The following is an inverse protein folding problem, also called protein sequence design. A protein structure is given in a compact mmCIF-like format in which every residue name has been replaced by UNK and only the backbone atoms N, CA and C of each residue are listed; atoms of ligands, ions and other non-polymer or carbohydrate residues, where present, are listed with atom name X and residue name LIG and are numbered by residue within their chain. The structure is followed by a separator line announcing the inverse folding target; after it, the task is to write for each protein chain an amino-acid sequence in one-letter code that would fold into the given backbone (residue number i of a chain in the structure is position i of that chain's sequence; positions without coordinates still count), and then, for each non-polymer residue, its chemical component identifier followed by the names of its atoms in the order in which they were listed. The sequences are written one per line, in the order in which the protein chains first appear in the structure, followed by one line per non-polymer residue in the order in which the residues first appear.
data_IF_100875460016
#
_entry.id   IF_100875460016
#
_cell.length_a   1.000
_cell.length_b   1.000
_cell.length_c   1.000
_cell.angle_alpha   90.00
_cell.angle_beta   90.00
_cell.angle_gamma   90.00
#
_symmetry.space_group_name_H-M   'P 1'
#
loop_
_entity.id
_entity.type
_entity.pdbx_description
1 polymer ?
#
# COMPACT_ATOMS: atom_id res chain seq x y z
N UNK A 1 40.20 16.73 44.83
CA UNK A 1 39.10 17.20 43.74
C UNK A 1 38.16 18.09 44.35
N UNK A 2 38.16 19.65 43.80
CA UNK A 2 37.52 20.58 44.27
C UNK A 2 35.95 20.71 44.27
N UNK A 3 35.15 21.23 45.21
CA UNK A 3 34.07 21.49 45.52
C UNK A 3 32.83 21.90 44.11
N UNK A 4 33.91 22.45 43.14
CA UNK A 4 33.27 23.11 41.70
C UNK A 4 33.35 22.16 40.70
N UNK A 5 33.92 21.22 41.14
CA UNK A 5 33.04 19.57 40.20
C UNK A 5 31.92 18.97 40.39
N UNK A 6 31.80 18.96 41.26
CA UNK A 6 30.59 18.30 41.76
C UNK A 6 29.31 18.59 40.86
N UNK A 7 28.99 20.28 40.80
CA UNK A 7 27.30 21.12 40.43
C UNK A 7 27.24 20.07 38.72
N UNK A 8 29.03 20.54 38.39
CA UNK A 8 29.41 20.06 37.05
C UNK A 8 29.36 18.81 36.81
N UNK A 9 29.66 17.74 37.53
CA UNK A 9 29.81 16.60 36.87
C UNK A 9 28.50 16.19 37.33
N UNK A 10 27.31 16.91 38.12
CA UNK A 10 25.80 16.53 38.52
C UNK A 10 25.12 16.83 37.41
N UNK A 11 25.28 17.95 36.74
CA UNK A 11 25.11 18.79 35.69
C UNK A 11 25.06 17.89 34.09
N UNK A 12 26.18 17.58 34.46
CA UNK A 12 26.93 16.55 32.76
C UNK A 12 26.20 15.19 33.30
N UNK A 13 26.42 14.76 34.40
CA UNK A 13 25.61 13.40 34.82
C UNK A 13 23.87 13.33 34.36
N UNK A 14 23.65 14.51 34.38
CA UNK A 14 22.02 14.76 34.37
C UNK A 14 21.96 15.03 32.54
N UNK A 15 22.58 15.53 31.76
CA UNK A 15 22.96 15.59 30.26
C UNK A 15 23.16 14.28 29.40
N UNK A 16 23.99 14.03 30.74
CA UNK A 16 24.37 12.14 30.04
C UNK A 16 23.24 10.99 30.20
N UNK A 17 22.46 11.10 31.38
CA UNK A 17 20.93 10.29 31.55
C UNK A 17 19.97 11.25 30.99
N UNK A 18 19.60 12.31 30.92
CA UNK A 18 18.50 12.78 29.65
C UNK A 18 18.39 12.83 28.66
N UNK A 19 19.20 12.37 27.33
CA UNK A 19 19.37 12.45 26.50
C UNK A 19 19.98 10.88 26.22
N UNK A 20 18.40 10.25 25.79
CA UNK A 20 18.98 8.50 24.99
C UNK A 20 19.32 8.94 23.59
N UNK A 21 20.68 7.94 24.17
CA UNK A 21 21.43 8.08 22.19
C UNK A 21 20.09 7.27 21.71
N UNK A 22 19.17 6.21 21.93
CA UNK A 22 19.19 5.70 20.97
C UNK A 22 17.39 5.08 21.53
N UNK A 23 16.36 4.59 21.07
CA UNK A 23 14.75 4.36 21.23
C UNK A 23 15.19 3.56 22.26
N UNK A 24 15.42 2.60 21.85
CA UNK A 24 15.56 0.88 22.62
C UNK A 24 15.86 1.64 23.89
N UNK A 25 16.83 2.16 24.23
CA UNK A 25 17.24 2.81 25.82
C UNK A 25 16.72 3.66 26.68
N UNK A 26 15.15 4.04 25.93
CA UNK A 26 14.14 4.75 26.89
C UNK A 26 13.85 3.70 28.13
N UNK A 27 13.54 2.53 28.23
CA UNK A 27 12.91 1.67 29.74
C UNK A 27 13.81 1.72 30.25
N UNK A 28 15.12 1.98 29.84
CA UNK A 28 16.54 2.09 31.38
C UNK A 28 16.09 3.55 32.06
N UNK A 29 15.91 4.54 31.06
CA UNK A 29 16.05 5.84 31.73
C UNK A 29 15.03 6.58 32.70
N UNK A 30 15.09 7.16 33.42
CA UNK A 30 14.45 7.87 34.34
C UNK A 30 14.16 9.34 34.00
N UNK A 31 13.87 9.92 33.13
CA UNK A 31 13.76 11.79 32.93
C UNK A 31 12.72 12.20 34.15
N UNK A 32 13.65 13.30 34.26
CA UNK A 32 12.74 14.36 35.36
C UNK A 32 11.73 14.92 34.87
N UNK A 33 10.23 14.95 35.79
CA UNK A 33 8.96 14.91 35.70
C UNK A 33 9.25 16.09 34.13
N UNK A 34 9.59 17.30 35.14
CA UNK A 34 9.70 18.56 33.85
C UNK A 34 10.20 18.33 32.56
N UNK A 35 10.45 17.12 32.49
CA UNK A 35 11.27 16.41 30.64
C UNK A 35 9.47 16.09 29.93
N UNK A 36 9.84 17.07 28.95
CA UNK A 36 8.36 16.99 28.21
C UNK A 36 8.36 15.94 26.77
N UNK A 37 9.71 16.29 26.52
CA UNK A 37 10.23 16.26 25.27
C UNK A 37 11.96 15.48 25.01
N UNK A 38 11.85 14.06 24.27
CA UNK A 38 13.18 13.56 24.77
C UNK A 38 13.34 13.13 23.05
N UNK A 39 14.69 13.61 22.60
CA UNK A 39 15.48 13.75 20.93
C UNK A 39 16.20 12.32 21.43
N UNK A 40 15.87 11.42 20.50
CA UNK A 40 17.26 10.29 19.73
C UNK A 40 17.93 10.50 18.69
N UNK A 41 19.29 9.61 19.07
CA UNK A 41 20.02 9.97 17.49
C UNK A 41 19.76 8.78 16.42
N UNK A 42 18.75 7.16 17.35
CA UNK A 42 18.67 6.81 16.23
C UNK A 42 17.20 5.53 17.02
N UNK A 43 17.07 4.75 16.29
CA UNK A 43 15.85 3.66 17.00
C UNK A 43 16.83 2.61 17.99
N UNK A 44 17.04 1.60 16.80
CA UNK A 44 18.51 0.66 17.30
C UNK A 44 19.76 1.07 17.41
N UNK A 45 20.35 1.82 16.21
CA UNK A 45 21.36 1.97 15.99
C UNK A 45 21.82 3.45 15.66
N UNK A 46 22.94 4.25 16.05
CA UNK A 46 22.72 5.42 16.05
C UNK A 46 23.23 6.32 14.67
N UNK A 47 22.17 7.16 13.90
CA UNK A 47 22.08 7.56 12.51
C UNK A 47 20.57 7.34 12.01
N UNK A 48 19.76 6.46 12.24
CA UNK A 48 18.99 5.02 12.08
C UNK A 48 17.99 5.40 12.90
N UNK A 49 16.79 6.25 12.31
CA UNK A 49 15.25 6.39 12.88
C UNK A 49 15.37 6.89 14.07
N UNK A 50 16.27 8.38 14.34
CA UNK A 50 16.52 9.24 14.64
C UNK A 50 15.08 10.04 14.66
N UNK A 51 14.60 10.35 15.87
CA UNK A 51 13.01 11.21 16.69
C UNK A 51 12.55 11.92 17.50
N UNK A 52 11.65 12.09 17.35
CA UNK A 52 11.52 13.29 19.06
C UNK A 52 10.31 12.60 19.76
N UNK A 53 10.59 12.03 20.82
CA UNK A 53 9.47 11.77 21.41
C UNK A 53 8.85 13.05 22.59
N UNK A 54 7.71 12.82 23.04
CA UNK A 54 6.79 13.75 24.11
C UNK A 54 5.96 13.00 24.55
N UNK A 55 5.97 13.56 26.15
CA UNK A 55 5.43 12.99 27.17
C UNK A 55 3.76 13.78 27.21
N UNK A 56 2.68 13.51 26.68
CA UNK A 56 1.69 14.14 26.74
C UNK A 56 0.46 13.67 27.10
N UNK A 57 -0.77 14.26 27.24
CA UNK A 57 -2.15 13.70 27.63
C UNK A 57 -2.72 12.24 26.66
N UNK A 58 -1.82 12.16 25.28
CA UNK A 58 -2.16 10.91 24.49
C UNK A 58 -1.43 9.86 24.95
N UNK A 59 -0.31 9.78 25.93
CA UNK A 59 0.54 9.59 27.00
C UNK A 59 0.37 8.06 27.64
N UNK A 60 -0.50 6.78 26.86
CA UNK A 60 -1.70 6.55 28.00
C UNK A 60 -1.11 4.96 27.63
N UNK A 61 -1.42 4.10 29.09
CA UNK A 61 -1.57 2.31 28.42
C UNK A 61 -1.34 1.47 27.20
N UNK A 62 -2.82 1.87 26.59
CA UNK A 62 -3.57 1.80 25.86
C UNK A 62 -2.67 1.99 24.64
N UNK A 63 -2.33 3.04 24.51
CA UNK A 63 -1.40 3.45 23.52
C UNK A 63 0.19 2.62 23.43
N UNK A 64 0.53 2.64 24.44
CA UNK A 64 1.70 2.02 24.52
C UNK A 64 1.80 0.42 23.90
N UNK A 65 0.61 -0.03 24.81
CA UNK A 65 0.27 -1.48 24.47
C UNK A 65 0.52 -1.93 22.88
N UNK A 66 -0.65 -0.89 22.32
CA UNK A 66 -0.74 -1.20 20.80
C UNK A 66 0.23 -0.40 19.86
N UNK A 67 1.11 0.55 20.51
CA UNK A 67 2.48 0.61 19.26
C UNK A 67 3.52 0.51 20.12
N UNK A 68 4.28 -0.16 20.55
CA UNK A 68 5.57 -0.39 21.31
C UNK A 68 6.83 -0.23 20.61
N UNK A 69 6.14 -0.16 19.19
CA UNK A 69 7.75 0.58 18.27
C UNK A 69 7.94 1.91 18.24
N UNK A 70 6.75 2.83 18.81
CA UNK A 70 6.69 4.03 18.42
C UNK A 70 6.58 4.95 19.86
N UNK A 71 5.97 4.28 21.07
CA UNK A 71 6.05 4.57 22.27
C UNK A 71 6.24 3.72 23.27
N UNK A 72 6.61 4.15 24.39
CA UNK A 72 7.71 3.87 25.59
C UNK A 72 7.81 4.24 27.20
N UNK A 73 7.63 3.37 27.59
CA UNK A 73 7.55 3.32 29.08
C UNK A 73 9.16 3.76 29.50
N UNK A 74 9.53 4.52 30.28
CA UNK A 74 10.72 4.96 30.97
C UNK A 74 10.90 4.08 32.36
N UNK A 75 12.06 3.89 32.78
CA UNK A 75 11.92 3.34 34.10
C UNK A 75 11.27 3.83 35.42
N UNK A 76 11.07 5.33 35.17
CA UNK A 76 10.21 6.02 36.02
C UNK A 76 8.71 5.80 36.06
N UNK A 77 8.33 4.78 35.30
CA UNK A 77 6.88 5.16 34.85
C UNK A 77 6.63 6.16 33.67
N UNK A 78 7.32 6.85 33.24
CA UNK A 78 6.81 7.69 32.28
C UNK A 78 6.52 7.47 31.12
N UNK A 79 5.57 8.00 30.05
CA UNK A 79 5.24 7.38 28.74
C UNK A 79 5.43 8.58 27.93
N UNK A 80 6.60 7.95 27.00
CA UNK A 80 6.84 8.98 26.01
C UNK A 80 6.22 8.75 24.47
N UNK A 81 5.51 9.15 23.57
CA UNK A 81 5.03 8.58 22.24
C UNK A 81 5.92 9.16 21.27
N UNK A 82 6.43 8.49 20.10
CA UNK A 82 6.83 9.35 18.67
C UNK A 82 5.71 10.88 18.23
N UNK A 83 6.78 11.75 18.30
CA UNK A 83 6.02 13.18 17.84
C UNK A 83 6.52 13.19 15.99
N UNK A 84 5.17 13.01 15.27
CA UNK A 84 5.34 12.88 13.68
C UNK A 84 6.09 14.13 13.55
N UNK A 85 7.07 14.08 12.63
CA UNK A 85 7.27 15.74 12.11
C UNK A 85 6.72 16.50 10.72
N UNK A 86 5.56 17.23 11.19
CA UNK A 86 4.98 17.84 10.30
C UNK A 86 3.72 16.90 9.54
N UNK A 87 3.11 15.83 10.44
CA UNK A 87 2.52 14.92 10.45
C UNK A 87 2.67 13.97 9.74
N UNK A 88 4.05 13.66 9.47
CA UNK A 88 4.88 12.49 9.01
C UNK A 88 5.80 11.71 9.61
N UNK A 89 6.16 10.34 9.81
CA UNK A 89 6.90 9.41 10.49
C UNK A 89 7.42 9.26 8.84
N UNK A 90 8.77 8.05 9.75
CA UNK A 90 9.68 7.24 8.96
C UNK A 90 9.38 5.74 9.36
N UNK A 91 9.69 4.82 8.52
CA UNK A 91 9.54 3.69 9.07
C UNK A 91 10.86 3.19 10.09
N UNK A 92 11.90 3.60 9.74
CA UNK A 92 13.14 3.82 10.52
C UNK A 92 13.03 4.03 12.05
N UNK A 93 12.00 5.34 12.52
CA UNK A 93 11.79 5.24 14.00
C UNK A 93 10.90 4.24 14.61
N UNK A 94 10.58 3.62 13.54
CA UNK A 94 10.01 2.04 14.24
C UNK A 94 10.82 1.11 14.11
N UNK A 95 11.60 1.02 13.91
CA UNK A 95 13.27 0.09 13.86
C UNK A 95 13.43 -0.42 12.44
N UNK A 96 12.80 -0.27 11.61
CA UNK A 96 12.80 -0.91 10.07
C UNK A 96 14.60 -0.76 9.66
N UNK A 97 14.74 -1.54 9.32
CA UNK A 97 16.36 -1.67 8.59
C UNK A 97 16.72 -1.50 7.22
N UNK A 98 15.45 -1.21 6.43
CA UNK A 98 15.57 -0.57 5.40
C UNK A 98 16.83 -1.32 4.82
N UNK A 99 17.30 -2.44 4.91
CA UNK A 99 18.65 -3.03 3.87
C UNK A 99 18.44 -3.89 3.27
N UNK A 100 17.01 -3.85 2.56
CA UNK A 100 16.85 -5.07 1.58
C UNK A 100 16.90 -6.69 2.26
N UNK A 101 17.11 -6.95 3.06
CA UNK A 101 18.22 -8.22 3.62
C UNK A 101 16.78 -8.59 5.44
N UNK A 102 16.67 -7.85 5.68
CA UNK A 102 15.70 -8.36 6.64
C UNK A 102 14.63 -7.93 6.65
N UNK A 103 13.20 -8.74 7.54
CA UNK A 103 11.89 -8.62 7.25
C UNK A 103 11.58 -6.89 7.91
N UNK A 104 11.44 -5.83 7.43
CA UNK A 104 10.42 -5.02 7.80
C UNK A 104 9.33 -4.80 7.53
N UNK A 105 8.47 -6.02 7.30
CA UNK A 105 7.48 -5.72 7.33
C UNK A 105 6.42 -5.35 8.55
N UNK A 106 6.74 -6.10 9.69
CA UNK A 106 6.16 -5.89 11.33
C UNK A 106 6.40 -4.15 11.27
N UNK A 107 7.48 -3.69 11.29
CA UNK A 107 7.94 -2.30 11.65
C UNK A 107 6.96 -1.24 10.69
N UNK A 108 6.78 -1.90 9.38
CA UNK A 108 6.27 -0.53 7.92
C UNK A 108 4.81 -0.66 8.45
N UNK A 109 4.04 -1.90 8.41
CA UNK A 109 2.67 -2.40 9.29
C UNK A 109 2.54 -1.34 10.61
N UNK A 110 3.39 -1.15 11.31
CA UNK A 110 3.15 -0.72 12.77
C UNK A 110 3.23 0.57 12.39
N UNK A 111 4.13 1.21 11.89
CA UNK A 111 4.36 3.00 11.18
C UNK A 111 2.92 3.17 10.37
N UNK A 112 2.38 2.43 10.07
CA UNK A 112 0.64 2.89 8.89
C UNK A 112 0.16 2.91 10.24
N UNK A 113 0.17 1.50 11.38
CA UNK A 113 -1.01 1.98 12.32
C UNK A 113 -0.71 2.82 13.55
N UNK A 114 0.46 3.19 13.80
CA UNK A 114 0.84 4.21 14.54
C UNK A 114 0.43 5.97 13.84
N UNK A 115 0.53 5.86 12.60
CA UNK A 115 0.01 7.39 11.90
C UNK A 115 -1.25 7.16 11.88
N UNK A 116 -1.99 6.34 12.01
CA UNK A 116 -3.64 6.07 11.60
C UNK A 116 -3.96 6.74 13.25
N UNK A 117 -3.17 5.76 14.40
CA UNK A 117 -3.69 6.17 15.55
C UNK A 117 -2.94 7.83 15.96
N UNK A 118 -2.61 8.71 15.42
CA UNK A 118 -1.76 9.98 15.67
C UNK A 118 -1.93 11.00 15.10
N UNK A 119 -3.12 10.54 13.81
CA UNK A 119 -3.28 11.73 12.55
C UNK A 119 -1.96 12.33 12.13
N UNK A 120 -0.98 11.06 11.28
CA UNK A 120 0.24 11.48 10.87
C UNK A 120 -1.08 11.60 9.44
N UNK A 121 -0.29 12.06 8.55
CA UNK A 121 -0.81 11.94 6.91
C UNK A 121 0.42 11.29 5.85
N UNK A 122 1.14 11.20 6.23
CA UNK A 122 2.93 10.11 5.83
C UNK A 122 3.47 9.35 5.93
N UNK A 123 3.92 7.84 5.88
CA UNK A 123 4.89 7.58 5.94
C UNK A 123 6.21 7.45 5.07
N UNK A 124 6.94 7.68 5.54
CA UNK A 124 8.32 7.83 4.52
C UNK A 124 9.30 6.46 4.64
N UNK A 125 9.42 6.26 3.72
CA UNK A 125 10.58 5.13 3.41
C UNK A 125 12.29 5.88 3.11
N UNK A 126 13.13 6.08 3.88
CA UNK A 126 13.69 6.81 3.69
C UNK A 126 15.11 6.22 2.87
N UNK A 127 15.36 4.71 3.42
CA UNK A 127 16.07 3.58 2.53
C UNK A 127 15.90 3.12 1.14
N UNK A 128 16.82 3.10 0.74
CA UNK A 128 16.70 2.49 -0.90
C UNK A 128 15.71 1.39 -1.19
N UNK A 129 16.12 0.48 -0.04
CA UNK A 129 15.08 -0.80 -0.30
C UNK A 129 14.55 -1.12 0.76
N UNK A 130 13.29 -2.31 0.97
CA UNK A 130 13.10 -3.34 2.41
C UNK A 130 12.43 -4.19 1.95
N UNK A 131 12.85 -5.65 2.72
CA UNK A 131 12.33 -6.80 2.34
C UNK A 131 11.08 -6.94 3.33
N UNK A 132 9.97 -7.28 3.04
CA UNK A 132 8.05 -7.50 3.55
C UNK A 132 7.99 -8.77 3.26
N UNK A 133 8.32 -9.73 4.25
CA UNK A 133 7.59 -11.25 4.31
C UNK A 133 6.46 -11.18 4.41
N UNK A 134 5.36 -12.05 3.15
CA UNK A 134 4.30 -12.47 3.79
C UNK A 134 3.54 -12.85 5.25
N UNK A 135 3.16 -12.23 6.09
CA UNK A 135 2.36 -12.79 7.36
C UNK A 135 1.51 -14.09 6.83
N UNK A 136 1.53 -15.10 7.88
CA UNK A 136 0.81 -16.34 7.54
C UNK A 136 -0.80 -16.07 7.56
N UNK A 137 -1.11 -16.95 6.47
CA UNK A 137 -2.90 -16.46 6.66
C UNK A 137 -3.72 -17.78 7.46
N UNK A 138 -4.18 -17.38 8.14
CA UNK A 138 -5.14 -18.08 9.39
C UNK A 138 -6.90 -18.54 8.53
N UNK A 139 -6.82 -17.21 7.62
CA UNK A 139 -8.10 -17.21 7.68
C UNK A 139 -8.45 -17.82 6.50
N UNK A 140 -9.77 -18.63 5.66
CA UNK A 140 -9.81 -18.87 4.37
C UNK A 140 -9.28 -18.36 3.44
N UNK A 141 -9.03 -18.33 2.03
CA UNK A 141 -8.68 -17.45 0.93
C UNK A 141 -10.58 -16.36 0.60
N UNK A 142 -11.80 -17.20 1.01
CA UNK A 142 -12.82 -16.52 0.58
C UNK A 142 -12.89 -15.45 1.37
N UNK A 143 -12.06 -15.06 2.69
CA UNK A 143 -12.61 -14.48 3.48
C UNK A 143 -11.76 -13.32 2.83
N UNK A 144 -12.21 -12.40 2.38
CA UNK A 144 -12.09 -10.74 1.34
C UNK A 144 -11.87 -10.36 2.50
N UNK A 145 -12.50 -9.86 3.79
CA UNK A 145 -12.08 -8.86 4.69
C UNK A 145 -11.25 -9.35 5.70
N UNK A 146 -10.83 -10.60 6.01
CA UNK A 146 -9.47 -10.89 6.77
C UNK A 146 -8.06 -10.15 6.50
N UNK A 147 -8.01 -9.63 7.36
CA UNK A 147 -6.61 -8.80 7.53
C UNK A 147 -5.45 -9.61 7.68
N UNK A 148 -5.34 -10.97 8.04
CA UNK A 148 -4.32 -11.39 8.25
C UNK A 148 -3.51 -12.38 7.08
N UNK A 149 -2.61 -12.38 6.69
CA UNK A 149 -1.97 -12.64 5.54
C UNK A 149 -1.25 -11.74 4.71
N UNK A 150 -1.99 -10.10 4.57
CA UNK A 150 -1.48 -9.37 3.91
C UNK A 150 -0.37 -9.02 4.21
N UNK A 151 0.76 -8.30 3.53
CA UNK A 151 2.12 -7.63 4.12
C UNK A 151 1.32 -6.34 4.71
N UNK A 152 0.47 -4.93 3.89
CA UNK A 152 0.22 -3.71 4.29
C UNK A 152 -1.09 -3.79 4.64
N UNK A 153 -1.65 -3.24 5.49
CA UNK A 153 -3.01 -2.94 5.17
C UNK A 153 -3.21 -1.22 5.48
N UNK A 154 -4.01 -0.92 5.07
CA UNK A 154 -4.46 0.47 5.23
C UNK A 154 -6.18 0.73 5.22
N UNK A 155 -6.41 1.08 6.62
CA UNK A 155 -7.32 1.54 7.15
C UNK A 155 -7.99 2.95 6.91
N UNK A 156 -7.12 3.84 6.89
CA UNK A 156 -7.14 5.62 6.77
C UNK A 156 -6.25 6.00 5.60
N UNK A 157 -6.69 7.29 5.48
CA UNK A 157 -5.97 8.25 4.41
C UNK A 157 -4.76 8.31 4.99
N UNK A 158 -3.99 7.86 3.99
CA UNK A 158 -2.13 8.30 3.98
C UNK A 158 -1.83 8.33 3.13
N UNK A 159 -0.31 9.02 2.82
CA UNK A 159 0.54 8.81 1.90
C UNK A 159 1.50 7.93 2.39
N UNK A 160 2.06 6.76 1.32
CA UNK A 160 3.03 6.10 1.31
C UNK A 160 4.36 6.87 0.15
N UNK A 161 5.78 6.94 0.58
CA UNK A 161 6.40 8.34 0.23
C UNK A 161 8.12 7.57 0.06
N UNK A 162 8.86 7.01 -1.03
CA UNK A 162 9.73 6.97 -1.03
C UNK A 162 10.72 8.38 -0.80
N UNK A 163 11.36 8.19 -0.04
CA UNK A 163 12.81 9.24 0.14
C UNK A 163 13.98 9.66 0.06
N UNK A 164 14.51 7.79 -0.37
CA UNK A 164 15.82 7.59 -1.02
C UNK A 164 15.82 8.10 -2.32
N UNK A 165 17.51 8.60 -2.54
CA UNK A 165 17.62 9.05 -3.54
C UNK A 165 17.45 8.42 -4.68
N UNK A 166 17.61 7.35 -4.69
CA UNK A 166 15.99 6.69 -6.17
C UNK A 166 14.93 6.21 -5.49
N UNK A 167 13.66 5.65 -6.28
CA UNK A 167 12.49 4.99 -5.75
C UNK A 167 12.84 4.20 -5.36
N UNK A 168 12.44 4.35 -3.91
CA UNK A 168 12.41 3.34 -2.47
C UNK A 168 11.72 2.14 -3.32
N UNK A 169 12.26 0.70 -2.82
CA UNK A 169 12.06 -0.68 -3.02
C UNK A 169 11.45 -1.42 -2.34
N UNK A 170 10.03 -1.74 -2.22
CA UNK A 170 9.31 -2.88 -1.35
C UNK A 170 9.34 -4.23 -2.01
N UNK A 171 10.22 -4.91 -1.62
CA UNK A 171 10.75 -6.30 -1.84
C UNK A 171 9.47 -7.35 -1.13
N UNK A 172 8.13 -6.95 -1.71
CA UNK A 172 7.53 -8.50 -1.28
C UNK A 172 8.28 -9.54 -1.55
N UNK A 173 8.32 -11.24 -0.43
CA UNK A 173 8.52 -12.11 -0.33
C UNK A 173 7.63 -13.12 0.13
N UNK A 174 7.42 -14.43 -0.25
CA UNK A 174 6.80 -14.68 0.85
C UNK A 174 6.47 -15.15 2.21
N UNK A 175 6.24 -16.35 2.70
CA UNK A 175 6.09 -16.72 4.30
C UNK A 175 7.80 -16.96 4.63
N UNK A 176 8.14 -16.44 5.63
CA UNK A 176 9.44 -16.31 6.71
C UNK A 176 10.69 -15.90 5.42
N UNK A 177 9.82 -15.04 3.66
CA UNK A 177 10.68 -14.48 2.79
C UNK A 177 11.78 -15.37 1.95
N UNK A 178 11.21 -16.48 2.20
CA UNK A 178 11.54 -17.54 0.97
C UNK A 178 11.10 -16.51 -0.51
N UNK A 179 11.48 -17.53 -1.65
CA UNK A 179 11.38 -17.39 -3.38
C UNK A 179 9.69 -16.89 -3.46
N UNK A 180 9.48 -15.94 -3.26
CA UNK A 180 7.92 -15.72 -3.69
C UNK A 180 7.31 -16.20 -5.10
N UNK A 181 8.08 -16.38 -5.81
CA UNK A 181 8.10 -17.18 -7.37
C UNK A 181 7.25 -18.92 -7.06
N UNK A 182 8.42 -19.06 -6.09
CA UNK A 182 8.18 -20.47 -5.99
C UNK A 182 6.73 -21.31 -4.63
N UNK A 183 7.07 -20.12 -3.51
CA UNK A 183 6.92 -20.46 -2.31
C UNK A 183 5.63 -19.93 -2.40
N UNK A 184 4.29 -20.23 -1.82
CA UNK A 184 3.42 -20.03 -1.35
C UNK A 184 2.51 -20.50 -0.39
N UNK A 185 1.36 -19.84 0.38
CA UNK A 185 0.75 -20.46 1.20
C UNK A 185 -0.74 -21.29 0.91
N UNK A 186 -1.09 -23.12 1.47
CA UNK A 186 -1.90 -23.24 1.44
C UNK A 186 -3.19 -22.87 2.65
N UNK A 187 -4.23 -22.54 1.96
CA UNK A 187 -5.09 -22.40 3.03
C UNK A 187 -6.67 -22.81 2.55
N UNK A 188 -7.17 -22.99 3.91
CA UNK A 188 -9.15 -23.64 2.93
C UNK A 188 -9.22 -22.42 1.88
N UNK A 189 -10.22 -23.35 1.33
CA UNK A 189 -10.90 -22.02 0.39
C UNK A 189 -11.92 -21.43 0.88
N UNK A 190 -12.81 -21.94 1.77
CA UNK A 190 -13.60 -21.77 2.44
C UNK A 190 -14.11 -22.38 3.89
N UNK A 191 -14.71 -21.33 4.82
CA UNK A 191 -14.87 -22.12 5.44
C UNK A 191 -15.86 -23.59 6.04
N UNK A 192 -16.43 -24.01 5.04
CA UNK A 192 -17.08 -25.38 4.36
C UNK A 192 -16.55 -26.10 3.43
N UNK A 193 -15.25 -25.50 3.05
CA UNK A 193 -14.93 -26.74 1.90
C UNK A 193 -13.28 -26.42 2.02
N UNK A 194 -12.64 -28.14 3.01
CA UNK A 194 -11.45 -28.25 2.74
C UNK A 194 -10.68 -28.42 1.77
N UNK A 195 -10.95 -28.20 0.42
CA UNK A 195 -9.95 -28.05 -0.40
C UNK A 195 -9.04 -26.85 -0.62
N UNK A 196 -8.38 -26.67 -0.76
CA UNK A 196 -6.55 -26.00 -0.25
C UNK A 196 -6.69 -24.92 -1.70
N UNK A 197 -6.54 -23.35 -1.19
CA UNK A 197 -5.95 -22.67 -2.39
C UNK A 197 -4.89 -21.89 -2.06
N UNK A 198 -4.36 -21.31 -3.13
CA UNK A 198 -3.29 -20.37 -3.42
C UNK A 198 -3.45 -19.39 -2.45
N UNK A 199 -2.28 -18.97 -1.55
CA UNK A 199 -2.62 -17.63 -0.78
C UNK A 199 -0.99 -16.72 -1.00
N UNK A 200 -0.85 -15.73 -1.32
CA UNK A 200 0.30 -15.26 -1.59
C UNK A 200 0.16 -13.55 -0.81
N UNK A 201 -0.88 -12.81 -0.55
CA UNK A 201 -1.32 -12.04 0.39
C UNK A 201 -0.92 -10.60 -0.02
N UNK A 202 -0.30 -10.64 -1.09
CA UNK A 202 -0.24 -9.43 -2.07
C UNK A 202 0.79 -8.10 -1.46
N UNK A 203 0.16 -6.97 -1.52
CA UNK A 203 1.37 -5.92 -1.38
C UNK A 203 0.15 -5.40 -0.37
N UNK A 204 -0.69 -4.27 -1.17
CA UNK A 204 -1.08 -3.20 -0.34
C UNK A 204 -2.46 -3.31 -0.49
N UNK A 205 -3.26 -3.85 1.00
CA UNK A 205 -4.80 -4.11 1.40
C UNK A 205 -5.56 -3.33 1.78
N UNK A 206 -6.62 -2.67 1.32
CA UNK A 206 -6.97 -1.41 1.50
C UNK A 206 -8.75 -2.22 2.48
N UNK A 207 -8.56 -1.49 3.56
CA UNK A 207 -9.67 -1.71 4.08
C UNK A 207 -10.72 -0.39 4.56
N UNK A 208 -11.62 0.02 3.53
CA UNK A 208 -11.97 1.01 3.28
C UNK A 208 -13.56 0.75 4.00
N UNK A 209 -14.47 1.68 4.03
CA UNK A 209 -16.18 1.54 4.41
C UNK A 209 -16.83 0.24 4.02
N UNK A 210 -17.54 -0.54 4.73
CA UNK A 210 -18.39 -1.40 4.37
C UNK A 210 -19.68 -1.18 3.56
N UNK A 211 -20.41 -0.13 4.09
CA UNK A 211 -21.72 0.53 4.32
C UNK A 211 -21.30 1.67 3.39
N UNK A 212 -22.31 1.52 2.69
CA UNK A 212 -21.97 3.25 1.14
C UNK A 212 -22.06 4.65 1.95
N UNK A 213 -20.68 4.95 2.16
CA UNK A 213 -20.84 6.32 3.40
C UNK A 213 -21.70 8.01 2.43
N UNK A 214 -22.47 7.38 1.41
CA UNK A 214 -22.83 8.56 0.69
C UNK A 214 -21.95 10.27 1.01
N UNK A 215 -22.31 10.94 0.64
CA UNK A 215 -21.53 12.14 0.67
C UNK A 215 -20.85 12.53 2.09
N UNK A 216 -20.84 11.83 2.87
CA UNK A 216 -19.57 11.44 4.07
C UNK A 216 -18.71 11.21 4.17
N UNK A 217 -17.78 11.78 5.16
CA UNK A 217 -15.90 11.62 5.10
C UNK A 217 -15.72 9.70 4.82
N UNK A 218 -15.40 9.36 3.65
CA UNK A 218 -14.54 8.10 3.65
C UNK A 218 -13.94 7.66 4.60
N UNK A 219 -12.91 6.75 5.25
CA UNK A 219 -12.38 6.22 6.25
C UNK A 219 -10.93 6.35 5.63
N UNK A 220 -11.21 5.93 4.08
CA UNK A 220 -9.99 6.05 3.42
C UNK A 220 -10.66 7.07 2.23
N UNK A 221 -10.58 8.60 2.41
CA UNK A 221 -10.55 9.51 2.06
C UNK A 221 -9.57 9.78 0.89
N UNK A 222 -8.46 9.08 0.93
CA UNK A 222 -6.84 9.49 0.27
C UNK A 222 -6.02 8.81 0.30
N UNK A 223 -5.27 7.67 -0.66
CA UNK A 223 -4.31 7.16 -0.75
C UNK A 223 -3.15 7.39 -1.62
N UNK A 224 -2.03 8.19 -1.21
CA UNK A 224 -1.14 8.38 -2.06
C UNK A 224 0.20 7.47 -1.99
N UNK A 225 0.42 7.22 -3.29
CA UNK A 225 1.41 5.98 -3.51
C UNK A 225 2.94 7.01 -4.42
N UNK A 226 3.81 6.77 -3.52
CA UNK A 226 4.99 8.35 -4.45
C UNK A 226 6.29 7.48 -3.95
N UNK A 227 6.68 8.00 -5.73
CA UNK A 227 7.93 6.98 -5.63
C UNK A 227 8.39 5.81 -5.21
N UNK A 228 7.39 4.83 -4.85
CA UNK A 228 7.67 3.17 -4.81
C UNK A 228 7.88 2.47 -5.74
N UNK A 229 8.38 1.32 -5.63
CA UNK A 229 8.76 0.43 -6.72
C UNK A 229 8.22 -0.80 -5.84
N UNK A 230 6.48 -1.38 -5.76
CA UNK A 230 6.12 -2.53 -5.36
C UNK A 230 6.58 -3.50 -6.01
N UNK A 231 7.82 -4.36 -5.67
CA UNK A 231 7.77 -5.87 -6.47
C UNK A 231 7.75 -6.95 -5.61
N UNK A 232 6.94 -7.78 -6.49
CA UNK A 232 6.38 -9.12 -6.09
C UNK A 232 7.53 -10.08 -6.83
N UNK A 233 8.26 -10.38 -7.22
CA UNK A 233 9.60 -11.00 -7.85
C UNK A 233 8.57 -12.09 -8.70
N UNK A 234 7.43 -11.97 -9.06
CA UNK A 234 7.04 -13.06 -10.03
C UNK A 234 7.23 -12.94 -11.46
N UNK A 235 7.05 -14.14 -11.95
CA UNK A 235 7.23 -14.37 -13.51
C UNK A 235 5.70 -14.28 -13.92
N UNK A 236 5.77 -13.68 -15.47
CA UNK A 236 4.34 -13.98 -15.91
C UNK A 236 4.75 -15.17 -16.96
N UNK A 237 3.94 -16.29 -16.76
CA UNK A 237 3.95 -17.57 -17.59
C UNK A 237 3.22 -18.11 -18.28
N UNK A 238 2.27 -17.38 -18.73
CA UNK A 238 0.99 -17.19 -19.55
C UNK A 238 0.01 -18.48 -18.98
N UNK A 239 -0.03 -19.05 -17.84
CA UNK A 239 -0.89 -19.66 -17.66
C UNK A 239 -2.26 -18.36 -17.02
N UNK A 240 -2.99 -18.58 -17.24
CA UNK A 240 -4.29 -17.68 -16.92
C UNK A 240 -5.60 -18.50 -16.08
N UNK A 241 -5.13 -19.98 -16.01
CA UNK A 241 -6.00 -20.46 -15.90
C UNK A 241 -6.88 -19.83 -14.36
N UNK A 242 -7.95 -19.92 -13.94
CA UNK A 242 -8.10 -19.37 -12.27
C UNK A 242 -9.44 -20.66 -11.75
N UNK A 243 -9.24 -20.64 -10.47
CA UNK A 243 -7.91 -20.44 -9.65
C UNK A 243 -6.78 -20.88 -10.04
N UNK A 244 -5.50 -20.41 -9.33
CA UNK A 244 -4.05 -20.78 -9.85
C UNK A 244 -3.86 -21.98 -8.85
N UNK A 245 -3.39 -23.15 -9.36
CA UNK A 245 -3.05 -24.55 -9.44
C UNK A 245 -2.46 -24.87 -7.68
N UNK A 246 -3.51 -25.42 -6.93
CA UNK A 246 -2.53 -25.75 -5.30
C UNK A 246 -1.66 -26.62 -5.39
N UNK A 247 -1.13 -27.43 -6.69
CA UNK A 247 -0.14 -27.88 -7.05
C UNK A 247 1.24 -27.83 -7.10
N UNK A 248 0.64 -26.33 -7.72
CA UNK A 248 2.18 -26.10 -8.90
C UNK A 248 2.40 -24.40 -8.11
N UNK A 249 1.51 -24.23 -7.83
CA UNK A 249 0.97 -22.37 -7.52
C UNK A 249 0.76 -22.05 -8.89
N UNK A 250 1.20 -22.09 -9.82
CA UNK A 250 0.86 -21.25 -11.44
C UNK A 250 -0.60 -20.88 -11.53
N UNK A 251 -1.14 -20.10 -12.70
CA UNK A 251 -2.42 -19.65 -12.72
C UNK A 251 -2.14 -18.22 -12.21
N UNK A 252 -3.94 -17.69 -12.51
CA UNK A 252 -4.27 -16.76 -12.15
C UNK A 252 -4.48 -16.59 -10.41
N UNK A 253 -3.90 -16.48 -9.69
CA UNK A 253 -3.76 -16.15 -8.48
C UNK A 253 -4.06 -14.82 -7.90
N UNK A 254 -5.57 -14.85 -7.24
CA UNK A 254 -6.44 -13.55 -7.42
C UNK A 254 -5.93 -13.03 -5.49
N UNK A 255 -5.14 -13.55 -5.17
CA UNK A 255 -4.41 -13.54 -3.52
C UNK A 255 -3.41 -12.13 -3.71
N UNK A 256 -2.77 -12.24 -5.31
CA UNK A 256 -1.40 -11.74 -5.18
C UNK A 256 -1.78 -10.06 -5.80
N UNK A 257 -1.94 -9.69 -5.50
CA UNK A 257 -2.17 -8.20 -5.80
C UNK A 257 -1.32 -7.10 -5.03
N UNK A 258 -1.23 -6.13 -6.50
CA UNK A 258 0.11 -5.08 -5.98
C UNK A 258 -0.69 -4.01 -4.81
N UNK A 259 -2.14 -3.67 -5.00
CA UNK A 259 -3.12 -2.90 -4.70
C UNK A 259 -4.21 -3.38 -4.90
N UNK A 260 -5.28 -3.79 -3.78
CA UNK A 260 -6.16 -4.64 -3.17
C UNK A 260 -7.00 -3.28 -3.03
N UNK A 261 -8.27 -3.34 -3.29
CA UNK A 261 -9.48 -2.43 -3.31
C UNK A 261 -10.58 -3.22 -2.99
N UNK A 262 -11.46 -4.59 -2.27
CA UNK A 262 -12.25 -5.65 -2.37
C UNK A 262 -13.62 -4.96 -1.68
N UNK A 263 -14.67 -4.87 -1.90
CA UNK A 263 -16.11 -4.64 -1.61
C UNK A 263 -15.64 -3.83 -0.75
N UNK A 264 -15.33 -2.95 -0.63
CA UNK A 264 -15.13 -1.31 0.58
C UNK A 264 -15.27 0.21 -0.53
N UNK A 265 -15.97 0.85 0.06
CA UNK A 265 -15.63 2.32 -0.29
C UNK A 265 -14.35 3.44 0.59
N UNK A 266 -13.60 3.58 -1.11
CA UNK A 266 -12.43 4.41 -0.82
C UNK A 266 -12.43 5.85 -1.50
N UNK A 267 -12.22 6.60 -1.22
CA UNK A 267 -11.73 8.37 -2.09
C UNK A 267 -11.05 8.23 -3.68
N UNK A 268 -9.65 9.21 -3.19
CA UNK A 268 -8.71 8.89 -4.36
C UNK A 268 -7.67 7.88 -3.99
N UNK A 269 -7.51 7.54 -5.03
CA UNK A 269 -5.95 6.64 -5.15
C UNK A 269 -5.06 7.29 -5.97
N UNK A 270 -4.09 8.30 -5.68
CA UNK A 270 -3.22 8.61 -6.41
C UNK A 270 -1.87 7.78 -6.27
N UNK A 271 -1.18 7.36 -7.29
CA UNK A 271 0.21 6.92 -7.94
C UNK A 271 0.61 7.79 -8.66
N UNK A 272 2.17 8.33 -7.84
CA UNK A 272 3.47 8.96 -9.16
C UNK A 272 4.45 8.52 -8.66
N UNK A 273 5.37 8.76 -9.94
CA UNK A 273 6.74 7.77 -9.98
C UNK A 273 6.47 6.21 -9.36
N UNK A 274 5.67 5.59 -9.66
CA UNK A 274 5.69 4.49 -8.85
C UNK A 274 5.13 3.41 -10.18
N UNK A 275 6.18 1.97 -9.51
CA UNK A 275 6.06 0.43 -10.35
C UNK A 275 5.48 -0.04 -9.61
N UNK A 276 4.76 -0.90 -10.26
CA UNK A 276 4.08 -2.58 -9.24
C UNK A 276 4.34 -3.72 -10.33
N UNK A 277 5.40 -4.55 -9.87
CA UNK A 277 5.58 -5.50 -10.92
C UNK A 277 6.08 -7.03 -10.34
N UNK A 278 5.56 -8.24 -11.19
CA UNK A 278 5.91 -8.95 -11.09
C UNK A 278 5.06 -9.91 -9.96
N UNK A 279 3.73 -10.29 -10.43
CA UNK A 279 2.72 -10.56 -9.71
C UNK A 279 1.95 -11.77 -10.66
N UNK A 280 0.86 -12.62 -9.36
CA UNK A 280 0.12 -13.91 -10.28
C UNK A 280 -1.04 -13.27 -10.50
N UNK A 281 -1.39 -12.48 -9.48
CA UNK A 281 -2.83 -11.98 -9.74
C UNK A 281 -2.91 -10.56 -10.54
N UNK A 282 -4.06 -9.93 -9.85
CA UNK A 282 -4.03 -8.20 -10.87
C UNK A 282 -3.60 -7.85 -10.12
N UNK A 283 -2.38 -6.12 -10.91
CA UNK A 283 -1.61 -6.04 -10.30
C UNK A 283 -2.67 -4.49 -9.15
N UNK A 284 -3.24 -3.98 -10.69
CA UNK A 284 -4.22 -3.00 -9.53
C UNK A 284 -5.56 -3.08 -9.39
N UNK A 285 -5.98 -3.46 -8.33
CA UNK A 285 -6.91 -4.20 -8.76
C UNK A 285 -8.23 -3.40 -7.67
N UNK A 286 -9.45 -2.94 -8.10
CA UNK A 286 -10.66 -2.34 -7.28
C UNK A 286 -11.90 -2.95 -7.47
N UNK A 287 -12.51 -3.16 -6.86
CA UNK A 287 -13.86 -4.00 -6.63
C UNK A 287 -15.18 -3.65 -5.76
N UNK A 288 -16.29 -4.26 -6.19
CA UNK A 288 -17.40 -4.07 -4.96
C UNK A 288 -18.73 -2.99 -5.90
N UNK A 289 -18.91 -2.34 -4.93
CA UNK A 289 -20.36 -1.01 -5.32
C UNK A 289 -19.40 -0.26 -6.61
N UNK A 290 -20.73 0.23 -7.49
CA UNK A 290 -20.46 0.40 -8.62
C UNK A 290 -19.46 1.94 -8.60
N UNK A 291 -19.81 2.74 -7.25
CA UNK A 291 -18.98 3.93 -6.76
C UNK A 291 -18.08 3.37 -5.70
N UNK A 292 -17.67 2.58 -5.70
CA UNK A 292 -16.67 2.02 -4.43
C UNK A 292 -15.15 2.62 -4.53
N UNK A 293 -15.12 3.54 -5.62
CA UNK A 293 -13.89 4.22 -5.56
C UNK A 293 -14.26 5.19 -6.68
N UNK A 294 -14.07 6.36 -5.98
CA UNK A 294 -14.25 8.11 -6.81
C UNK A 294 -12.95 8.72 -7.66
N UNK A 295 -11.88 7.97 -7.54
CA UNK A 295 -10.83 8.71 -8.46
C UNK A 295 -9.51 7.91 -8.54
N UNK A 296 -8.54 7.85 -9.49
CA UNK A 296 -7.63 7.34 -9.51
C UNK A 296 -7.39 8.01 -10.53
N UNK A 297 -6.00 8.83 -9.86
CA UNK A 297 -5.25 9.52 -10.82
C UNK A 297 -3.25 8.13 -11.04
N UNK A 298 -2.79 8.60 -12.00
CA UNK A 298 -1.47 7.89 -12.01
C UNK A 298 -0.59 8.60 -12.92
N UNK A 299 0.07 8.75 -12.27
CA UNK A 299 1.50 9.91 -13.18
C UNK A 299 3.22 9.09 -13.26
N UNK A 300 3.49 8.73 -14.49
CA UNK A 300 4.73 8.26 -14.43
C UNK A 300 4.66 6.88 -13.93
N UNK A 301 3.52 5.95 -14.00
CA UNK A 301 3.62 4.48 -12.99
C UNK A 301 3.64 3.48 -14.57
N UNK A 302 4.10 2.24 -13.38
CA UNK A 302 4.55 1.19 -14.13
C UNK A 302 3.86 0.01 -13.87
N UNK A 303 3.03 -0.90 -14.58
CA UNK A 303 2.10 -1.84 -13.86
C UNK A 303 2.42 -3.09 -14.76
N UNK A 304 3.05 -3.87 -14.61
CA UNK A 304 3.97 -5.50 -15.74
C UNK A 304 4.19 -6.64 -14.82
N UNK A 305 4.30 -7.68 -15.85
CA UNK A 305 4.62 -8.74 -15.00
C UNK A 305 3.70 -9.83 -14.53
N UNK A 306 2.65 -9.64 -14.95
CA UNK A 306 1.28 -10.87 -13.91
C UNK A 306 1.10 -12.09 -14.87
N UNK A 307 0.28 -12.94 -14.25
CA UNK A 307 -0.80 -13.88 -14.89
C UNK A 307 -1.79 -13.60 -15.06
N UNK A 308 -2.42 -12.38 -14.31
CA UNK A 308 -4.12 -12.03 -14.84
C UNK A 308 -4.03 -10.36 -14.88
N UNK A 309 -4.55 -9.16 -14.87
CA UNK A 309 -4.68 -8.15 -15.18
C UNK A 309 -3.88 -7.20 -14.82
N UNK A 310 -3.24 -6.08 -15.53
CA UNK A 310 -2.29 -5.60 -15.03
C UNK A 310 -2.74 -4.33 -14.15
N UNK A 311 -4.03 -3.70 -15.26
CA UNK A 311 -4.88 -2.65 -14.59
C UNK A 311 -6.38 -3.18 -14.50
N UNK A 312 -7.04 -3.42 -13.22
CA UNK A 312 -8.48 -3.61 -13.42
C UNK A 312 -9.55 -2.63 -12.60
N UNK A 313 -9.83 -1.68 -13.15
CA UNK A 313 -10.15 -0.98 -12.00
C UNK A 313 -11.86 -0.93 -12.15
N UNK A 314 -12.18 -2.28 -11.34
CA UNK A 314 -13.48 -3.34 -11.91
C UNK A 314 -14.53 -2.60 -11.26
N UNK A 315 -15.00 -1.06 -11.31
CA UNK A 315 -15.63 0.30 -10.26
C UNK A 315 -15.86 1.38 -10.99
N UNK A 316 -16.59 2.49 -11.22
CA UNK A 316 -17.15 3.12 -11.88
C UNK A 316 -15.86 4.59 -11.19
N UNK A 317 -14.77 4.30 -11.37
CA UNK A 317 -13.80 5.78 -10.82
C UNK A 317 -13.59 6.90 -11.86
N UNK A 318 -13.50 7.76 -11.28
CA UNK A 318 -12.50 8.77 -12.98
C UNK A 318 -11.06 8.38 -12.80
N UNK A 319 -10.94 7.98 -13.69
CA UNK A 319 -9.60 7.53 -14.40
C UNK A 319 -8.51 8.92 -14.80
N UNK A 320 -7.38 9.39 -14.19
CA UNK A 320 -6.51 10.18 -15.34
C UNK A 320 -5.49 8.95 -14.91
N UNK A 321 -4.71 9.00 -15.87
CA UNK A 321 -3.21 7.85 -16.55
C UNK A 321 -2.55 9.20 -17.07
N UNK A 322 -1.28 9.02 -16.54
CA UNK A 322 -0.63 10.08 -17.66
C UNK A 322 0.95 10.01 -17.50
N UNK A 323 1.81 9.54 -18.90
CA UNK A 323 2.70 9.11 -19.19
C UNK A 323 2.89 7.59 -18.37
N UNK A 324 2.12 6.92 -18.07
CA UNK A 324 2.14 5.49 -17.53
C UNK A 324 1.96 4.30 -18.59
N UNK A 325 2.75 3.27 -17.89
CA UNK A 325 2.89 2.00 -19.08
C UNK A 325 2.06 0.87 -18.11
N UNK A 326 1.72 0.04 -18.49
CA UNK A 326 0.23 -1.24 -18.37
C UNK A 326 1.02 -2.65 -19.42
N UNK A 327 1.23 -3.48 -18.57
CA UNK A 327 1.65 -4.38 -20.17
C UNK A 327 2.38 -5.80 -19.51
N UNK A 328 2.92 -6.50 -20.18
CA UNK A 328 3.41 -7.92 -19.56
C UNK A 328 2.41 -8.65 -19.13
N UNK A 329 1.38 -9.09 -19.43
CA UNK A 329 0.51 -10.17 -18.81
C UNK A 329 -0.71 -10.42 -19.36
N UNK A 330 -1.45 -11.32 -18.60
CA UNK A 330 -2.89 -11.69 -19.22
C UNK A 330 -3.45 -10.86 -20.43
N UNK A 331 -3.98 -9.98 -19.12
CA UNK A 331 -4.81 -8.57 -19.83
C UNK A 331 -4.42 -7.13 -19.58
N UNK A 332 -4.02 -6.34 -20.20
CA UNK A 332 -3.06 -5.28 -19.92
C UNK A 332 -3.91 -4.36 -18.98
N UNK A 333 -5.29 -3.93 -19.63
CA UNK A 333 -6.69 -3.32 -19.35
C UNK A 333 -7.80 -3.93 -18.96
N UNK A 334 -8.57 -4.71 -17.90
CA UNK A 334 -10.14 -4.91 -18.24
C UNK A 334 -10.81 -3.53 -17.75
N UNK A 335 -10.80 -3.15 -18.61
CA UNK A 335 -12.35 -2.05 -18.14
C UNK A 335 -13.09 -1.73 -19.29
N UNK A 336 -14.24 -2.18 -18.45
CA UNK A 336 -15.89 -2.39 -19.00
C UNK A 336 -16.39 -1.46 -18.99
N UNK A 337 -16.46 -0.23 -18.13
CA UNK A 337 -17.33 0.62 -17.64
C UNK A 337 -17.13 1.74 -16.82
N UNK A 338 -16.77 3.19 -17.52
CA UNK A 338 -16.47 4.53 -16.45
C UNK A 338 -17.23 5.43 -17.05
N UNK A 339 -17.78 6.36 -16.35
CA UNK A 339 -18.44 7.66 -16.61
C UNK A 339 -17.45 8.47 -17.35
N UNK A 340 -16.00 8.61 -16.90
CA UNK A 340 -14.90 9.31 -17.25
C UNK A 340 -13.35 8.68 -17.03
N UNK A 341 -12.28 8.39 -18.54
CA UNK A 341 -11.12 7.83 -18.26
C UNK A 341 -10.32 9.01 -19.08
N UNK A 342 -9.26 9.12 -18.77
CA UNK A 342 -8.48 10.26 -19.30
C UNK A 342 -6.99 9.53 -19.44
N UNK A 343 -6.49 8.68 -20.35
CA UNK A 343 -4.86 8.44 -21.01
C UNK A 343 -4.37 9.44 -21.42
N UNK A 344 -3.03 9.59 -20.77
CA UNK A 344 -2.15 10.94 -21.99
C UNK A 344 -0.71 10.12 -21.80
N UNK A 345 -0.66 10.06 -23.28
CA UNK A 345 1.14 9.64 -23.11
C UNK A 345 1.04 7.95 -22.65
N UNK A 346 0.26 7.06 -22.35
CA UNK A 346 0.19 5.93 -22.26
C UNK A 346 0.38 4.90 -22.80
N UNK A 347 1.00 3.89 -22.56
CA UNK A 347 1.48 2.69 -22.99
C UNK A 347 0.87 0.81 -22.87
N UNK A 348 -0.01 0.68 -23.69
CA UNK A 348 -0.34 -0.79 -23.38
C UNK A 348 0.68 -1.74 -24.06
N UNK A 349 0.86 -2.88 -23.71
CA UNK A 349 2.31 -3.54 -24.40
C UNK A 349 1.93 -5.04 -23.79
N UNK A 350 2.41 -6.02 -25.12
CA UNK A 350 3.13 -7.22 -24.46
C UNK A 350 2.10 -8.14 -23.74
N UNK A 351 1.20 -8.01 -24.15
CA UNK A 351 -0.69 -8.70 -23.30
C UNK A 351 -1.34 -9.19 -24.53
N UNK A 352 -1.88 -10.76 -24.04
CA UNK A 352 -3.44 -11.40 -24.56
C UNK A 352 -4.06 -10.67 -25.49
N UNK A 353 -4.82 -9.95 -23.75
CA UNK A 353 -5.92 -9.31 -23.96
C UNK A 353 -6.18 -8.06 -23.42
N UNK A 354 -6.71 -7.17 -23.98
CA UNK A 354 -7.32 -5.49 -23.70
C UNK A 354 -8.27 -5.15 -24.11
N UNK A 355 -9.32 -4.72 -22.85
CA UNK A 355 -10.45 -4.07 -23.08
C UNK A 355 -10.85 -2.47 -22.50
N UNK A 356 -10.84 -1.59 -23.64
CA UNK A 356 -11.27 -0.37 -22.75
C UNK A 356 -12.40 0.42 -23.03
N UNK A 357 -12.98 1.26 -22.34
CA UNK A 357 -14.36 2.13 -22.82
C UNK A 357 -14.80 2.59 -21.73
N UNK A 358 -16.15 3.25 -21.90
CA UNK A 358 -16.74 4.03 -21.25
C UNK A 358 -18.43 3.36 -21.10
N UNK A 359 -18.99 3.48 -20.41
CA UNK A 359 -20.38 3.44 -20.01
C UNK A 359 -21.13 4.03 -19.12
N UNK A 360 -22.17 3.90 -19.04
CA UNK A 360 -23.20 4.44 -18.05
C UNK A 360 -23.32 2.44 -17.13
N UNK A 361 -23.27 3.27 -15.88
CA UNK A 361 -23.63 1.99 -14.74
C UNK A 361 -25.15 2.29 -14.64
N UNK A 362 -25.73 1.43 -14.39
CA UNK A 362 -27.18 1.22 -14.30
C UNK A 362 -27.10 0.46 -13.26
N UNK A 363 -26.24 0.64 -11.94
CA UNK A 363 -26.12 -0.43 -11.00
C UNK A 363 -25.79 -1.83 -10.44
N UNK A 364 -25.99 -2.29 -12.60
CA UNK A 364 -25.40 -3.81 -12.38
C UNK A 364 -24.45 -4.39 -12.38
N UNK A 365 -23.84 -4.94 -12.16
CA UNK A 365 -22.32 -5.82 -12.33
C UNK A 365 -22.36 -5.85 -13.88
N UNK A 366 -21.36 -5.46 -14.13
CA UNK A 366 -20.69 -5.29 -15.81
C UNK A 366 -21.58 -4.09 -16.67
N UNK A 367 -21.31 -2.55 -16.60
CA UNK A 367 -22.26 -1.54 -17.33
C UNK A 367 -21.37 -1.03 -18.56
N UNK A 368 -22.49 -1.56 -19.91
CA UNK A 368 -21.85 -2.09 -20.65
C UNK A 368 -22.85 -0.96 -21.53
N UNK A 369 -24.17 0.15 -20.57
CA UNK A 369 -25.05 0.34 -21.75
C UNK A 369 -25.49 1.70 -20.84
N UNK A 370 -24.76 2.97 -21.71
CA UNK A 370 -25.52 4.48 -21.68
C UNK A 370 -26.76 4.49 -22.60
N UNK A 371 -27.49 4.71 -22.16
CA UNK A 371 -28.77 5.12 -22.57
C UNK A 371 -28.90 6.51 -23.87
N UNK A 372 -28.58 6.45 -24.67
CA UNK A 372 -28.24 7.24 -26.25
C UNK A 372 -29.17 8.45 -26.65
N UNK A 373 -30.05 8.38 -25.37
CA UNK A 373 -31.53 9.67 -25.27
C UNK A 373 -31.52 10.32 -23.66
N UNK A 374 -30.09 9.86 -22.81
CA UNK A 374 -30.18 10.99 -21.96
C UNK A 374 -29.46 12.04 -22.32
N UNK A 375 -30.58 12.86 -22.79
CA UNK A 375 -29.81 14.41 -22.78
C UNK A 375 -29.66 15.21 -21.90
N UNK A 376 -29.67 15.27 -20.53
CA UNK A 376 -29.68 15.93 -19.20
C UNK A 376 -28.14 15.41 -18.92
N UNK A 377 -27.51 14.22 -18.78
CA UNK A 377 -25.85 13.77 -18.33
C UNK A 377 -25.36 14.19 -19.95
N UNK A 378 -24.06 14.10 -19.50
CA UNK A 378 -22.79 14.30 -20.40
C UNK A 378 -22.30 13.16 -20.57
N UNK A 379 -22.25 12.38 -21.75
CA UNK A 379 -21.85 11.19 -22.01
C UNK A 379 -20.75 10.44 -21.40
N UNK A 380 -20.78 9.19 -20.71
CA UNK A 380 -19.45 9.00 -20.08
C UNK A 380 -18.38 9.38 -21.49
N UNK A 381 -17.50 8.77 -21.01
CA UNK A 381 -16.49 9.29 -22.44
C UNK A 381 -14.52 9.01 -21.73
N UNK A 382 -13.79 7.44 -22.52
CA UNK A 382 -12.58 7.46 -22.30
C UNK A 382 -12.31 7.98 -23.66
N UNK A 383 -11.31 9.10 -23.32
CA UNK A 383 -9.94 9.48 -23.72
C UNK A 383 -8.74 9.41 -23.85
N UNK A 384 -8.55 8.88 -25.25
CA UNK A 384 -7.21 8.32 -25.41
C UNK A 384 -6.30 10.04 -26.11
N UNK A 385 -5.15 10.20 -25.57
CA UNK A 385 -4.13 11.51 -26.03
C UNK A 385 -2.91 10.82 -25.82
N UNK A 386 -2.13 10.35 -28.23
CA UNK A 386 -1.22 9.83 -27.53
C UNK A 386 -0.41 8.67 -27.22
N UNK A 387 -1.55 7.86 -27.33
CA UNK A 387 -1.52 6.62 -26.21
C UNK A 387 -1.29 5.50 -27.74
N UNK A 388 0.01 4.54 -27.08
CA UNK A 388 0.62 3.73 -27.46
C UNK A 388 0.05 2.35 -27.31
N UNK A 389 -0.24 0.89 -28.35
CA UNK A 389 -0.50 -0.07 -28.01
C UNK A 389 0.18 -1.02 -29.17
N UNK A 390 0.79 -1.63 -28.25
CA UNK A 390 1.88 -2.84 -28.72
C UNK A 390 1.73 -4.12 -28.53
N UNK A 391 2.06 -4.98 -29.50
CA UNK A 391 2.39 -6.51 -29.16
C UNK A 391 0.79 -6.70 -28.65
N UNK A 392 -0.24 -6.34 -28.61
CA UNK A 392 -1.46 -6.58 -28.06
C UNK A 392 -2.14 -7.96 -28.81
N UNK A 393 -2.43 -9.11 -28.62
CA UNK A 393 -3.17 -10.07 -29.45
C UNK A 393 -4.45 -9.84 -29.45
N UNK A 394 -5.32 -9.26 -28.58
CA UNK A 394 -6.54 -8.84 -29.14
C UNK A 394 -6.92 -7.80 -28.18
N UNK A 395 -6.77 -6.92 -29.39
CA UNK A 395 -7.27 -5.20 -28.33
C UNK A 395 -8.79 -4.83 -28.89
N UNK A 396 -9.41 -5.03 -27.75
CA UNK A 396 -10.93 -4.34 -28.11
C UNK A 396 -11.25 -2.74 -27.46
N UNK A 397 -11.89 -1.90 -28.54
CA UNK A 397 -12.58 -0.84 -27.86
C UNK A 397 -13.86 -1.00 -27.85
N UNK A 398 -14.56 -0.78 -26.51
CA UNK A 398 -15.83 -0.68 -25.92
C UNK A 398 -16.77 0.99 -26.88
N UNK A 399 -17.77 0.88 -26.14
CA UNK A 399 -18.51 2.40 -26.70
C UNK A 399 -17.50 3.29 -25.92
N UNK A 400 -17.75 4.51 -26.80
CA UNK A 400 -17.62 5.88 -25.82
C UNK A 400 -15.98 6.13 -25.88
N UNK A 401 -15.16 5.80 -26.46
CA UNK A 401 -14.08 6.15 -26.55
C UNK A 401 -13.27 6.66 -28.01
N UNK A 402 -12.98 7.72 -27.65
CA UNK A 402 -12.23 8.98 -28.71
C UNK A 402 -10.80 9.06 -28.13
N UNK A 403 -10.05 9.73 -29.31
CA UNK A 403 -8.66 10.47 -28.77
C UNK A 403 -7.70 10.28 -30.32
N UNK A 404 -6.20 10.19 -29.83
CA UNK A 404 -5.19 9.81 -31.11
C UNK A 404 -4.47 9.44 -30.37
N UNK A 405 -4.27 7.83 -31.21
CA UNK A 405 -2.59 6.77 -30.42
C UNK A 405 -2.06 7.30 -31.53
N UNK A 406 -0.59 6.75 -30.90
CA UNK A 406 0.90 6.79 -31.60
C UNK A 406 1.10 5.41 -32.17
N UNK A 407 1.63 5.10 -33.58
CA UNK A 407 2.33 3.78 -33.93
C UNK A 407 3.76 4.19 -33.77
#
# INVERSE_FOLDING_TARGET
MSALTLPALGLANRAAQALPALFTDFASRTPPAEVVQIDTTGHTIPGKGAARYICDTLCNDALLAAHPRFVTRTANNRIFRLLPDRSSLAVEQGGAAGDGSVNDQPAIQAAIDYAHANDAAEVRFEAPAYRLDCPPRLSPAEDKRAEDGHPLVVRRSIALRGHAARRTVLDFRALDGDDPESEYQLVATSGSDPALAVWRGGALFLQGDIANPGAGQRSIGRLEIDRLVLKGNRQHTGAYEWPADAQTGDGWDITDKALWVQDCFVGEIICRDTDMVGWKGEIFFTAGEADAVERIELHNCRFATSNGSALNPGVDAEILAVDSSVGDCFQAQEDVAKSRAVYRNCTWHDCDAMGLGSGSTNGVLYAQAYPTRDETAAPPMTLLENCEFRDIRSLRFASWVRGSIRT
#
